data_IF_243986611982
#
_entry.id   IF_243986611982
#
_cell.length_a   1.000
_cell.length_b   1.000
_cell.length_c   1.000
_cell.angle_alpha   90.00
_cell.angle_beta   90.00
_cell.angle_gamma   90.00
#
_symmetry.space_group_name_H-M   'P 1'
#
loop_
_entity.id
_entity.type
_entity.pdbx_description
1 polymer ?
#
# COMPACT_ATOMS: atom_id res chain seq x y z
N UNK A 1 -14.13 -9.10 18.07
CA UNK A 1 -12.71 -9.04 17.19
C UNK A 1 -12.81 -9.89 16.10
N UNK A 2 -12.59 -9.02 15.25
CA UNK A 2 -12.13 -9.92 14.26
C UNK A 2 -10.59 -10.53 14.13
N UNK A 3 -10.82 -12.38 13.96
CA UNK A 3 -9.54 -12.67 13.59
C UNK A 3 -9.10 -12.57 12.40
N UNK A 4 -7.83 -12.25 12.32
CA UNK A 4 -7.35 -12.21 10.98
C UNK A 4 -6.82 -13.21 11.27
N UNK A 5 -6.41 -14.16 10.13
CA UNK A 5 -5.13 -15.35 10.44
C UNK A 5 -3.61 -14.52 9.72
N UNK A 6 -3.09 -14.45 10.84
CA UNK A 6 -1.90 -14.16 10.32
C UNK A 6 -1.25 -14.56 9.52
N UNK A 7 -1.25 -15.63 9.49
CA UNK A 7 -0.30 -17.28 8.52
C UNK A 7 -0.95 -16.80 7.00
N UNK A 8 -2.14 -16.60 6.82
CA UNK A 8 -3.38 -16.10 5.77
C UNK A 8 -2.14 -14.89 5.30
N UNK A 9 -2.53 -13.96 5.84
CA UNK A 9 -1.57 -12.44 5.26
C UNK A 9 -0.56 -12.18 5.13
N UNK A 10 0.25 -12.93 6.00
CA UNK A 10 1.43 -13.13 5.51
C UNK A 10 1.84 -13.56 3.90
N UNK A 11 1.11 -14.66 3.47
CA UNK A 11 0.98 -15.32 2.47
C UNK A 11 0.55 -14.74 1.46
N UNK A 12 -0.31 -13.61 1.82
CA UNK A 12 -0.72 -12.39 0.87
C UNK A 12 0.74 -11.03 0.67
N UNK A 13 1.44 -11.17 1.82
CA UNK A 13 2.31 -10.15 1.53
C UNK A 13 3.05 -10.44 0.34
N UNK A 14 3.75 -12.12 1.18
CA UNK A 14 4.85 -12.64 0.08
C UNK A 14 4.44 -12.71 -1.51
N UNK A 15 3.03 -12.66 -1.55
CA UNK A 15 2.96 -13.36 -3.25
C UNK A 15 2.64 -11.87 -3.53
N UNK A 16 2.01 -10.98 -3.45
CA UNK A 16 1.79 -9.56 -3.79
C UNK A 16 3.37 -9.10 -4.29
N UNK A 17 4.15 -9.16 -2.96
CA UNK A 17 5.46 -8.54 -3.39
C UNK A 17 6.07 -9.34 -4.51
N UNK A 18 5.94 -10.48 -4.82
CA UNK A 18 6.51 -11.17 -6.28
C UNK A 18 5.46 -10.61 -7.46
N UNK A 19 4.48 -10.08 -7.23
CA UNK A 19 3.27 -9.75 -8.60
C UNK A 19 3.24 -8.35 -8.38
N UNK A 20 3.60 -7.12 -7.83
CA UNK A 20 3.26 -5.78 -7.72
C UNK A 20 3.92 -5.25 -8.95
N UNK A 21 4.47 -5.52 -9.84
CA UNK A 21 4.84 -5.16 -10.87
C UNK A 21 4.06 -5.11 -11.97
N UNK A 22 3.27 -6.08 -11.81
CA UNK A 22 2.00 -6.34 -12.27
C UNK A 22 0.71 -5.55 -12.28
N UNK A 23 0.64 -5.35 -11.25
CA UNK A 23 -0.86 -4.68 -10.36
C UNK A 23 -0.65 -3.23 -10.85
N UNK A 24 -2.27 -2.88 -11.43
CA UNK A 24 -2.29 -1.18 -11.63
C UNK A 24 -3.08 -0.48 -10.71
N UNK A 25 -3.09 0.57 -10.36
CA UNK A 25 -3.14 1.38 -9.36
C UNK A 25 -4.36 1.67 -8.58
N UNK A 26 -5.59 0.89 -9.36
CA UNK A 26 -6.71 0.19 -8.24
C UNK A 26 -5.99 -0.71 -7.48
N UNK A 27 -5.50 -1.84 -8.02
CA UNK A 27 -5.06 -2.82 -7.11
C UNK A 27 -3.73 -2.77 -6.18
N UNK A 28 -2.93 -1.71 -6.45
CA UNK A 28 -2.22 -1.08 -5.49
C UNK A 28 -2.83 -0.71 -4.45
N UNK A 29 -3.48 0.37 -4.36
CA UNK A 29 -3.97 1.10 -3.18
C UNK A 29 -5.10 0.01 -2.89
N UNK A 30 -5.92 -0.99 -3.77
CA UNK A 30 -6.59 -1.36 -2.60
C UNK A 30 -6.01 -3.25 -1.34
N UNK A 31 -5.07 -3.26 -2.08
CA UNK A 31 -3.94 -3.86 -1.21
C UNK A 31 -3.20 -3.06 0.31
N UNK A 32 -2.88 -2.18 -0.06
CA UNK A 32 -2.64 -1.46 0.38
C UNK A 32 -3.70 -1.09 1.53
N UNK A 33 -4.48 -0.31 1.55
CA UNK A 33 -5.87 -0.39 2.30
C UNK A 33 -6.04 -1.67 3.11
N UNK A 34 -6.70 -2.66 2.35
CA UNK A 34 -6.62 -4.09 3.13
C UNK A 34 -6.11 -4.14 3.92
N UNK A 35 -4.75 -3.57 3.91
CA UNK A 35 -3.64 -4.02 5.02
C UNK A 35 -3.55 -3.30 6.31
N UNK A 36 -4.36 -2.02 6.26
CA UNK A 36 -4.14 -0.84 7.16
C UNK A 36 -5.91 -0.95 7.83
N UNK A 37 -6.48 -1.74 7.03
CA UNK A 37 -7.90 -2.04 8.18
C UNK A 37 -7.44 -3.35 8.79
N UNK A 38 -6.87 -3.79 8.41
CA UNK A 38 -6.79 -4.73 9.95
C UNK A 38 -5.78 -4.25 10.72
N UNK A 39 -4.84 -2.79 10.43
CA UNK A 39 -3.62 -3.01 10.95
C UNK A 39 -2.66 -3.62 11.49
N UNK A 40 -2.46 -4.11 10.26
CA UNK A 40 -1.06 -4.68 10.31
C UNK A 40 0.07 -3.74 9.34
N UNK A 41 1.11 -3.77 10.56
CA UNK A 41 2.58 -3.17 9.57
C UNK A 41 3.64 -4.34 9.27
N UNK A 42 3.06 -4.49 8.11
CA UNK A 42 3.98 -5.28 7.02
C UNK A 42 5.34 -4.51 5.92
N UNK A 43 6.05 -4.15 7.15
CA UNK A 43 7.24 -2.92 6.60
C UNK A 43 7.85 -3.56 5.19
N UNK A 44 8.09 -4.48 5.12
CA UNK A 44 8.42 -5.28 3.62
C UNK A 44 7.18 -4.79 2.50
N UNK A 45 6.04 -5.31 3.08
CA UNK A 45 5.13 -4.90 1.72
C UNK A 45 4.94 -3.33 1.85
N UNK A 46 4.82 -2.40 2.96
CA UNK A 46 4.39 -0.91 2.60
C UNK A 46 6.25 -0.36 2.21
N UNK A 47 7.61 -0.58 2.22
CA UNK A 47 8.50 -0.08 1.39
C UNK A 47 8.03 -0.41 0.10
N UNK A 48 8.34 -1.31 -0.45
CA UNK A 48 7.62 -1.85 -1.66
C UNK A 48 6.50 -0.81 -2.21
N UNK A 49 5.28 -0.78 -1.80
CA UNK A 49 4.69 0.00 -2.02
C UNK A 49 4.64 0.95 -2.13
N UNK A 50 5.35 1.67 -1.44
CA UNK A 50 5.66 2.96 -1.33
C UNK A 50 6.80 3.61 -2.94
N UNK A 51 7.76 2.63 -3.05
CA UNK A 51 8.90 2.66 -4.25
C UNK A 51 7.61 2.26 -5.54
N UNK A 52 6.69 1.83 -5.62
CA UNK A 52 6.19 1.71 -6.52
C UNK A 52 4.88 2.85 -6.92
N UNK A 53 4.40 3.09 -5.91
CA UNK A 53 3.50 4.27 -6.13
C UNK A 53 4.45 5.91 -6.29
N UNK A 54 4.93 5.48 -5.92
CA UNK A 54 6.25 6.71 -6.12
C UNK A 54 6.67 7.17 -7.62
N UNK A 55 6.76 5.84 -7.99
CA UNK A 55 7.53 5.96 -9.74
C UNK A 55 5.99 6.01 -10.60
N UNK A 56 5.55 5.29 -10.33
CA UNK A 56 3.70 5.43 -11.10
C UNK A 56 2.32 6.48 -10.22
N UNK A 57 3.18 7.70 -10.01
CA UNK A 57 2.21 8.26 -9.01
C UNK A 57 0.89 9.21 -10.23
N UNK A 58 1.51 9.56 -11.02
CA UNK A 58 0.50 10.13 -12.42
C UNK A 58 -0.46 9.13 -12.71
N UNK A 59 -0.31 7.78 -12.43
CA UNK A 59 -1.04 7.02 -12.68
C UNK A 59 -2.55 6.39 -11.70
N UNK A 60 -2.43 7.41 -10.51
CA UNK A 60 -3.37 6.73 -9.87
C UNK A 60 -4.49 8.36 -9.81
N UNK A 61 -5.93 7.58 -9.51
CA UNK A 61 -6.63 8.34 -9.72
C UNK A 61 -6.83 9.20 -8.11
N UNK A 62 -7.96 9.74 -7.65
CA UNK A 62 -8.11 10.67 -6.56
C UNK A 62 -8.45 9.59 -5.70
N UNK A 63 -9.39 9.01 -6.02
CA UNK A 63 -9.30 7.78 -4.99
C UNK A 63 -8.18 6.48 -4.52
N UNK A 64 -7.03 6.18 -5.57
CA UNK A 64 -6.36 5.43 -5.37
C UNK A 64 -5.19 6.10 -4.00
N UNK A 65 -4.84 7.64 -4.87
CA UNK A 65 -4.15 8.13 -4.23
C UNK A 65 -4.55 8.68 -2.84
N UNK A 66 -6.14 8.74 -2.11
CA UNK A 66 -6.50 8.95 -0.76
C UNK A 66 -6.46 7.60 -0.27
N UNK A 67 -6.76 6.67 -1.21
CA UNK A 67 -6.76 5.20 -0.26
C UNK A 67 -5.66 4.93 0.59
N UNK A 68 -4.38 4.94 -0.22
CA UNK A 68 -2.95 5.08 -0.56
C UNK A 68 -2.68 6.02 0.74
N UNK A 69 -2.42 7.41 0.75
CA UNK A 69 -2.47 8.22 1.90
C UNK A 69 -2.96 7.54 3.34
N UNK A 70 -4.37 7.59 2.84
CA UNK A 70 -5.13 7.05 4.26
C UNK A 70 -4.25 5.98 5.14
N UNK A 71 -3.89 4.51 4.40
CA UNK A 71 -3.29 3.61 4.80
C UNK A 71 -2.19 3.75 4.97
N UNK A 72 -0.67 4.52 4.50
CA UNK A 72 0.12 4.59 5.61
C UNK A 72 0.03 5.46 6.14
N UNK A 73 -0.98 6.50 6.31
CA UNK A 73 -0.95 7.48 8.00
C UNK A 73 -1.94 6.22 8.75
N UNK A 74 -2.94 5.33 8.64
CA UNK A 74 -3.73 4.26 9.70
C UNK A 74 -2.35 3.23 10.39
N UNK A 75 -1.57 2.94 9.45
CA UNK A 75 -0.06 1.76 10.14
C UNK A 75 0.31 2.94 10.63
N UNK A 76 0.96 3.95 9.96
CA UNK A 76 2.27 4.66 11.09
C UNK A 76 3.60 4.08 10.39
N UNK A 77 3.12 3.89 8.94
CA UNK A 77 4.43 4.01 7.91
C UNK A 77 4.86 5.16 7.42
N UNK A 78 6.09 5.62 7.62
CA UNK A 78 6.37 6.96 6.98
C UNK A 78 6.87 6.39 5.64
N UNK A 79 6.17 7.22 4.83
CA UNK A 79 6.72 6.95 3.26
C UNK A 79 6.65 8.60 2.89
N UNK A 80 7.71 9.11 2.97
CA UNK A 80 8.32 10.70 2.55
C UNK A 80 8.07 10.92 0.84
N UNK A 81 8.56 9.79 0.49
CA UNK A 81 8.67 9.83 -1.11
C UNK A 81 7.65 9.92 -1.95
N UNK A 82 6.56 8.93 -1.22
CA UNK A 82 5.12 8.95 -1.53
C UNK A 82 4.69 10.40 -1.52
N UNK A 83 4.39 10.79 -0.31
CA UNK A 83 4.01 12.24 0.21
C UNK A 83 4.30 13.25 -0.74
N UNK A 84 5.68 13.07 -0.80
CA UNK A 84 6.02 14.52 -2.01
C UNK A 84 5.82 14.10 -3.39
N UNK A 85 5.29 12.89 -3.84
CA UNK A 85 4.94 12.57 -5.00
C UNK A 85 3.18 13.62 -5.22
N UNK A 86 2.44 12.85 -4.25
CA UNK A 86 1.69 12.82 -4.01
C UNK A 86 1.13 14.45 -4.32
N UNK A 87 1.85 15.17 -3.46
CA UNK A 87 1.91 16.69 -3.06
C UNK A 87 2.38 17.69 -4.64
N UNK A 88 3.22 16.91 -5.49
CA UNK A 88 3.58 17.75 -6.88
C UNK A 88 2.67 17.70 -7.94
N UNK A 89 1.54 17.00 -7.61
CA UNK A 89 0.40 16.95 -8.74
C UNK A 89 -0.69 18.31 -8.30
#
# INVERSE_FOLDING_TARGET
>A
AHVYDEAFLAGVSREARLQLSEFDSRHVSNLVWSFATVLRRDAPLFSQIEAVCSARAVSFGPQELANTAWAFAAVGHDAPQLMESLFAE
#
